data_IF_516100572222
#
_entry.id   IF_516100572222
#
_cell.length_a   1.000
_cell.length_b   1.000
_cell.length_c   1.000
_cell.angle_alpha   90.00
_cell.angle_beta   90.00
_cell.angle_gamma   90.00
#
_symmetry.space_group_name_H-M   'P 1'
#
loop_
_entity.id
_entity.type
_entity.pdbx_description
1 polymer ?
#
# COMPACT_ATOMS: atom_id res chain seq x y z
N UNK A 1 -7.43 -12.43 6.36
CA UNK A 1 -6.79 -11.86 7.95
C UNK A 1 -7.73 -11.31 8.49
N UNK A 2 -7.68 -10.74 9.91
CA UNK A 2 -8.77 -10.37 10.62
C UNK A 2 -8.43 -9.11 10.93
N UNK A 3 -9.53 -8.78 10.18
CA UNK A 3 -9.51 -7.01 9.84
C UNK A 3 -8.96 -6.00 11.32
N UNK A 4 -9.38 -6.58 12.89
CA UNK A 4 -8.37 -5.97 13.76
C UNK A 4 -6.96 -5.86 13.43
N UNK A 5 -6.28 -6.82 12.72
CA UNK A 5 -4.94 -6.69 12.42
C UNK A 5 -4.72 -6.36 11.51
N UNK A 6 -5.26 -5.85 10.46
CA UNK A 6 -5.35 -5.45 8.71
C UNK A 6 -5.33 -3.99 9.37
N UNK A 7 -6.30 -2.74 10.27
CA UNK A 7 -6.32 -1.96 10.52
C UNK A 7 -5.16 -1.75 11.50
N UNK A 8 -4.51 -2.16 12.31
CA UNK A 8 -3.08 -2.04 13.10
C UNK A 8 -2.06 -2.36 12.19
N UNK A 9 -1.97 -3.17 10.88
CA UNK A 9 -0.68 -3.23 10.31
C UNK A 9 -1.11 -1.86 9.55
N UNK A 10 -1.93 -1.27 9.06
CA UNK A 10 -2.15 -0.01 8.49
C UNK A 10 -1.76 0.99 9.13
N UNK A 11 -2.62 1.51 10.82
CA UNK A 11 -2.00 2.25 11.57
C UNK A 11 -0.89 2.24 11.60
N UNK A 12 0.55 1.18 11.88
CA UNK A 12 1.76 1.56 12.24
C UNK A 12 1.79 1.60 11.30
N UNK A 13 1.86 1.19 9.88
CA UNK A 13 2.68 2.05 8.81
C UNK A 13 2.25 3.44 8.49
N UNK A 14 1.25 3.75 8.94
CA UNK A 14 1.05 5.52 8.62
C UNK A 14 1.40 6.05 9.53
N UNK A 15 1.69 5.56 11.17
CA UNK A 15 2.42 6.47 11.87
C UNK A 15 3.79 6.92 12.02
N UNK A 16 4.97 6.77 10.69
CA UNK A 16 6.25 7.00 10.48
C UNK A 16 6.16 8.21 9.61
N UNK A 17 4.63 8.71 9.47
CA UNK A 17 4.47 9.82 8.55
C UNK A 17 5.18 11.00 9.33
N UNK A 18 6.26 11.92 8.85
CA UNK A 18 6.70 12.98 9.29
C UNK A 18 8.30 12.46 9.66
N UNK A 19 8.54 11.48 9.95
CA UNK A 19 9.58 10.57 10.21
C UNK A 19 10.34 9.78 8.92
N UNK A 20 11.15 10.72 7.65
CA UNK A 20 11.64 10.34 6.34
C UNK A 20 12.53 9.18 7.15
N UNK A 21 12.50 7.55 6.40
CA UNK A 21 13.49 6.62 6.81
C UNK A 21 13.04 6.08 8.11
N UNK A 22 12.46 6.14 8.75
CA UNK A 22 11.74 5.47 10.04
C UNK A 22 11.53 3.81 9.13
N UNK A 23 11.99 2.85 9.75
CA UNK A 23 11.40 1.78 9.41
C UNK A 23 10.36 1.50 10.53
N UNK A 24 9.29 0.67 9.61
CA UNK A 24 8.04 -0.23 10.42
C UNK A 24 8.71 -1.46 10.39
N UNK A 25 7.98 -1.74 12.06
CA UNK A 25 8.56 -3.22 12.55
C UNK A 25 7.02 -3.99 12.04
N UNK A 26 6.84 -4.55 11.09
CA UNK A 26 6.27 -5.48 10.73
C UNK A 26 6.81 -7.12 10.69
N UNK A 27 6.11 -8.10 11.16
CA UNK A 27 6.68 -9.20 11.53
C UNK A 27 6.54 -9.97 10.48
N UNK A 28 6.96 -11.61 10.17
CA UNK A 28 7.55 -11.88 8.42
C UNK A 28 5.94 -12.51 8.46
N UNK A 29 4.97 -13.03 9.69
CA UNK A 29 3.94 -13.30 9.60
C UNK A 29 2.76 -12.72 8.99
N UNK A 30 3.14 -11.21 9.42
CA UNK A 30 2.35 -10.26 8.82
C UNK A 30 2.48 -10.14 7.62
N UNK A 31 3.47 -9.74 7.38
CA UNK A 31 4.21 -9.32 5.73
C UNK A 31 3.24 -10.75 5.21
N UNK A 32 3.37 -11.95 5.57
CA UNK A 32 3.51 -13.23 4.61
C UNK A 32 2.08 -13.23 4.69
N UNK A 33 0.92 -12.87 5.33
CA UNK A 33 -0.56 -12.57 5.68
C UNK A 33 -1.02 -11.93 4.34
N UNK A 34 -0.66 -10.61 4.49
CA UNK A 34 -0.78 -9.30 3.35
C UNK A 34 -0.66 -9.41 2.03
N UNK A 35 0.55 -10.88 1.84
CA UNK A 35 0.94 -11.59 0.51
C UNK A 35 -0.01 -12.47 0.07
N UNK A 36 -0.63 -13.18 1.06
CA UNK A 36 -1.44 -14.42 0.43
C UNK A 36 -2.65 -13.68 0.56
N UNK A 37 -3.49 -12.77 1.14
CA UNK A 37 -4.81 -12.73 1.07
C UNK A 37 -5.05 -11.53 0.13
N UNK A 38 -4.05 -10.35 -0.75
CA UNK A 38 -3.86 -9.74 -1.58
C UNK A 38 -3.73 -10.71 -3.07
N UNK A 39 -3.18 -11.21 -3.06
CA UNK A 39 -2.48 -12.54 -4.02
C UNK A 39 -4.43 -13.27 -4.13
N UNK A 40 -4.67 -13.57 -3.63
CA UNK A 40 -6.43 -13.99 -3.37
C UNK A 40 -7.12 -13.40 -3.89
N UNK A 41 -7.12 -12.01 -3.99
CA UNK A 41 -8.05 -10.70 -4.15
C UNK A 41 -7.45 -10.43 -5.72
N UNK A 42 -6.40 -10.64 -5.97
CA UNK A 42 -5.96 -10.17 -7.50
C UNK A 42 -6.32 -11.88 -7.91
N UNK A 43 -5.98 -13.04 -7.74
CA UNK A 43 -7.09 -14.48 -8.68
C UNK A 43 -8.22 -13.94 -9.02
N UNK A 44 -9.04 -13.49 -7.87
CA UNK A 44 -10.36 -13.30 -8.01
C UNK A 44 -10.83 -11.85 -8.98
N UNK A 45 -10.07 -11.05 -9.37
CA UNK A 45 -10.48 -9.78 -10.57
C UNK A 45 -9.88 -10.58 -11.84
N UNK A 46 -10.08 -9.48 -12.39
CA UNK A 46 -9.92 -9.77 -13.75
C UNK A 46 -8.54 -9.04 -14.14
N UNK A 47 -7.89 -9.95 -15.11
CA UNK A 47 -6.48 -9.87 -15.42
C UNK A 47 -6.47 -8.14 -16.24
N UNK A 48 -7.70 -7.87 -17.08
CA UNK A 48 -8.01 -6.70 -16.96
C UNK A 48 -8.92 -5.90 -16.35
N UNK A 49 -8.89 -4.74 -15.86
CA UNK A 49 -9.63 -4.08 -15.05
C UNK A 49 -10.24 -3.13 -15.46
N UNK A 50 -11.70 -2.91 -15.58
CA UNK A 50 -12.63 -2.27 -16.09
C UNK A 50 -13.25 -1.01 -14.60
N UNK A 51 -12.83 0.44 -14.83
CA UNK A 51 -12.83 1.16 -13.69
C UNK A 51 -13.25 2.32 -13.67
N UNK A 52 -14.31 3.11 -12.91
CA UNK A 52 -14.74 4.14 -13.34
C UNK A 52 -14.26 5.39 -12.14
N UNK A 53 -15.00 6.79 -12.70
CA UNK A 53 -14.10 7.80 -12.15
C UNK A 53 -14.98 8.17 -11.12
N UNK A 54 -14.69 8.96 -10.12
CA UNK A 54 -13.22 9.59 -9.85
C UNK A 54 -12.49 8.67 -9.67
N UNK A 55 -10.68 8.83 -10.07
CA UNK A 55 -9.67 7.82 -9.86
C UNK A 55 -8.36 8.59 -9.80
N UNK A 56 -7.94 8.83 -8.92
CA UNK A 56 -6.20 8.76 -9.15
C UNK A 56 -5.05 7.88 -9.53
N UNK A 57 -4.81 8.26 -10.68
CA UNK A 57 -3.60 7.47 -11.43
C UNK A 57 -2.50 7.63 -10.90
N UNK A 58 -1.43 6.40 -10.56
CA UNK A 58 -0.22 6.79 -9.93
C UNK A 58 1.26 6.43 -10.69
N UNK A 59 1.87 6.64 -10.83
CA UNK A 59 2.93 5.70 -11.20
C UNK A 59 4.36 5.19 -10.61
N UNK A 60 5.34 5.13 -11.16
CA UNK A 60 6.48 4.57 -9.97
C UNK A 60 6.78 5.16 -8.58
N UNK A 61 6.89 4.48 -7.73
CA UNK A 61 6.94 4.82 -6.62
C UNK A 61 8.34 4.01 -6.17
N UNK A 62 8.92 2.79 -6.39
CA UNK A 62 10.46 2.82 -6.01
C UNK A 62 10.89 2.48 -4.74
N UNK A 63 10.18 2.52 -4.04
CA UNK A 63 9.97 2.07 -2.75
C UNK A 63 10.57 4.08 -1.87
N UNK A 64 9.84 4.69 -2.62
CA UNK A 64 9.99 6.03 -1.81
C UNK A 64 8.87 6.26 -1.21
N UNK A 65 8.70 5.63 0.76
CA UNK A 65 8.00 5.40 1.26
C UNK A 65 7.01 6.94 1.67
N UNK A 66 8.32 8.03 1.93
CA UNK A 66 8.21 8.90 2.88
C UNK A 66 6.96 10.06 1.29
N UNK A 67 7.48 9.48 0.12
CA UNK A 67 6.77 10.13 -0.81
C UNK A 67 4.84 10.06 -1.36
N UNK A 68 4.90 8.33 -0.94
CA UNK A 68 3.82 7.71 -1.12
C UNK A 68 2.46 7.87 -0.15
N UNK A 69 3.40 8.37 1.05
CA UNK A 69 2.75 9.35 2.10
C UNK A 69 2.38 10.49 1.89
N UNK A 70 3.43 11.52 1.44
CA UNK A 70 2.68 12.66 1.27
C UNK A 70 1.70 12.74 -0.23
N UNK A 71 1.66 11.84 -0.83
CA UNK A 71 0.91 11.62 -2.19
C UNK A 71 -0.30 11.23 -1.73
N UNK A 72 -0.76 10.34 -0.53
CA UNK A 72 -1.97 10.17 -0.04
C UNK A 72 -3.05 11.07 0.94
N UNK A 73 -1.56 11.67 1.55
CA UNK A 73 -2.02 13.11 2.64
C UNK A 73 -2.64 14.07 1.42
N UNK A 74 -2.21 14.59 0.48
CA UNK A 74 -2.58 15.39 -0.44
C UNK A 74 -3.66 15.05 -1.44
N UNK A 75 -3.85 13.76 -1.81
CA UNK A 75 -4.90 13.60 -2.52
C UNK A 75 -5.88 12.50 -1.30
N UNK A 76 -6.10 12.60 -0.22
CA UNK A 76 -7.13 11.92 0.63
C UNK A 76 -6.55 10.56 0.67
N UNK A 77 -7.00 9.70 1.70
CA UNK A 77 -6.46 8.30 2.10
C UNK A 77 -7.43 7.48 1.41
N UNK A 78 -7.57 6.14 0.87
CA UNK A 78 -8.49 4.59 0.97
C UNK A 78 -9.17 5.12 1.99
N UNK A 79 -10.52 4.53 2.19
CA UNK A 79 -11.35 4.51 0.72
C UNK A 79 -12.26 5.85 0.49
N UNK A 80 -11.49 7.00 0.86
CA UNK A 80 -11.84 8.32 0.31
C UNK A 80 -11.54 8.74 -0.83
N UNK A 81 -10.76 8.03 -1.34
CA UNK A 81 -10.35 8.84 -2.78
C UNK A 81 -9.73 7.13 -3.16
N UNK A 82 -10.13 6.70 -4.82
CA UNK A 82 -9.83 5.73 -5.14
C UNK A 82 -8.71 5.86 -6.22
N UNK A 83 -7.67 4.88 -5.85
CA UNK A 83 -6.68 4.95 -6.63
C UNK A 83 -6.20 3.41 -7.47
N UNK A 84 -5.54 4.13 -8.73
CA UNK A 84 -4.80 3.03 -9.59
C UNK A 84 -3.24 3.29 -9.85
N UNK A 85 -2.64 2.54 -9.56
CA UNK A 85 -1.40 2.34 -9.39
C UNK A 85 -0.32 1.54 -10.06
N UNK A 86 0.21 1.88 -11.31
CA UNK A 86 0.94 1.74 -12.58
C UNK A 86 1.92 0.49 -12.22
N UNK A 87 2.82 0.37 -11.24
CA UNK A 87 3.64 -0.75 -11.43
C UNK A 87 5.12 -0.37 -10.49
N UNK A 88 5.97 -0.67 -10.61
CA UNK A 88 7.08 -0.18 -9.77
C UNK A 88 7.35 0.25 -8.41
N UNK A 89 6.35 -0.51 -7.53
CA UNK A 89 6.54 -1.00 -6.11
C UNK A 89 7.92 -0.63 -5.38
N UNK A 90 8.78 -1.33 -5.83
CA UNK A 90 9.76 -2.04 -5.18
C UNK A 90 11.22 -1.33 -5.77
N UNK A 91 12.47 -1.84 -5.75
CA UNK A 91 13.64 -1.53 -6.10
C UNK A 91 13.91 0.45 -5.76
N UNK A 92 15.51 0.21 -5.74
CA UNK A 92 15.66 1.30 -6.33
C UNK A 92 15.79 2.26 -4.90
N UNK A 93 14.66 2.39 -4.01
CA UNK A 93 14.74 3.13 -2.73
C UNK A 93 14.97 2.07 -1.63
N UNK A 94 14.65 3.17 -0.20
CA UNK A 94 15.21 2.29 0.57
C UNK A 94 14.26 2.26 2.11
N UNK A 95 12.75 2.09 1.43
CA UNK A 95 11.67 1.25 2.12
C UNK A 95 10.82 0.90 1.14
N UNK A 96 11.09 -0.01 0.33
CA UNK A 96 10.56 -1.34 -0.54
C UNK A 96 9.84 -1.96 -0.01
N UNK A 97 9.71 -2.31 1.31
CA UNK A 97 9.09 -3.12 2.31
C UNK A 97 8.01 -3.05 2.66
N UNK A 98 8.13 -1.14 3.26
CA UNK A 98 7.02 -0.51 3.86
C UNK A 98 6.03 0.12 2.29
N UNK A 99 6.74 0.40 1.64
CA UNK A 99 5.57 0.58 0.13
C UNK A 99 4.63 -0.14 -0.02
N UNK A 100 5.51 -1.72 0.12
CA UNK A 100 4.29 -2.69 -1.10
C UNK A 100 3.91 -2.87 0.30
N UNK A 101 3.79 -3.34 1.74
CA UNK A 101 3.11 -3.74 2.42
C UNK A 101 1.83 -2.55 2.87
N UNK A 102 2.17 -1.52 3.21
CA UNK A 102 0.91 -0.02 2.93
C UNK A 102 0.07 -0.46 1.44
N UNK A 103 0.91 -0.46 0.44
CA UNK A 103 -0.45 -0.73 -0.97
C UNK A 103 -1.22 -1.92 -0.99
N UNK A 104 -0.29 -3.41 -0.39
CA UNK A 104 -1.26 -4.82 -0.27
C UNK A 104 -2.06 -4.44 0.96
N UNK A 105 -2.14 -3.54 1.78
CA UNK A 105 -2.59 -3.52 3.00
C UNK A 105 -4.10 -2.70 2.72
N UNK A 106 -4.19 -1.49 1.51
CA UNK A 106 -5.10 -0.85 1.43
C UNK A 106 -5.98 -1.83 -0.26
N UNK A 107 -5.19 -2.80 -0.45
CA UNK A 107 -6.11 -3.82 -1.36
C UNK A 107 -7.02 -4.96 -1.08
N UNK A 108 -6.36 -5.00 0.39
CA UNK A 108 -7.47 -5.87 1.46
C UNK A 108 -8.78 -5.48 1.68
#
# INVERSE_FOLDING_TARGET
MEQALLDDVIKRLLEVRGRPGKQVQLSESEIRQLCLVSKDIFMRQPSLLELEAPIKICGDVHGQYSDLLRLFEYNGLPPQTNYLFLGDYVDRGKQSLETICLLLAYKI
#
